data_IF_241219814680
#
_entry.id   IF_241219814680
#
_cell.length_a   1.000
_cell.length_b   1.000
_cell.length_c   1.000
_cell.angle_alpha   90.00
_cell.angle_beta   90.00
_cell.angle_gamma   90.00
#
_symmetry.space_group_name_H-M   'P 1'
#
loop_
_entity.id
_entity.type
_entity.pdbx_description
1 polymer ?
#
# COMPACT_ATOMS: atom_id res chain seq x y z
N UNK A 1 24.10 20.86 -5.46
CA UNK A 1 23.10 20.94 -5.56
C UNK A 1 23.33 19.89 -7.39
N UNK A 2 23.15 18.47 -6.56
CA UNK A 2 22.63 18.12 -7.99
C UNK A 2 22.08 17.29 -7.27
N UNK A 3 20.35 17.61 -6.54
CA UNK A 3 20.03 16.91 -5.53
C UNK A 3 19.17 15.91 -5.97
N UNK A 4 19.44 14.84 -5.75
CA UNK A 4 18.38 13.03 -6.41
C UNK A 4 18.97 12.15 -5.41
N UNK A 5 18.21 11.20 -5.30
CA UNK A 5 18.17 10.24 -4.23
C UNK A 5 17.24 10.42 -2.81
N UNK A 6 17.16 9.78 -2.23
CA UNK A 6 16.13 8.47 -2.39
C UNK A 6 15.91 7.99 -0.64
N UNK A 7 14.39 7.47 -0.49
CA UNK A 7 13.37 6.54 0.29
C UNK A 7 12.33 6.36 -0.55
N UNK A 8 11.37 5.38 0.16
CA UNK A 8 10.03 4.82 0.14
C UNK A 8 8.79 4.80 1.48
N UNK A 9 7.67 4.04 1.09
CA UNK A 9 6.73 4.06 -0.09
C UNK A 9 5.16 4.05 0.09
N UNK A 10 4.02 3.64 -0.52
CA UNK A 10 2.99 3.47 0.62
C UNK A 10 2.21 3.18 1.32
N UNK A 11 1.72 3.30 2.75
CA UNK A 11 0.70 2.91 3.40
C UNK A 11 0.01 4.30 3.75
N UNK A 12 -1.59 3.99 3.62
CA UNK A 12 -2.39 2.75 3.46
C UNK A 12 -2.45 2.47 1.89
N UNK A 13 -3.32 1.72 1.62
CA UNK A 13 -4.13 1.31 0.38
C UNK A 13 -5.35 2.94 0.59
N UNK A 14 -5.09 3.52 -0.38
CA UNK A 14 -5.99 4.20 -0.58
C UNK A 14 -7.58 3.80 -0.93
N UNK A 15 -8.54 3.03 0.09
CA UNK A 15 -9.25 2.06 -0.55
C UNK A 15 -10.17 2.07 -0.75
N UNK A 16 -9.90 0.84 -1.86
CA UNK A 16 -11.09 0.88 -2.96
C UNK A 16 -12.29 1.24 -3.04
N UNK A 17 -12.73 1.80 -3.94
CA UNK A 17 -14.22 2.41 -4.29
C UNK A 17 -14.64 1.10 -4.36
N UNK A 18 -15.14 0.33 -2.79
CA UNK A 18 -15.77 -0.97 -3.11
C UNK A 18 -17.26 -1.16 -3.31
N UNK A 19 -17.53 -0.75 -4.81
CA UNK A 19 -19.26 -0.15 -4.66
C UNK A 19 -19.79 -1.62 -5.27
N UNK A 20 -20.92 -2.27 -4.45
CA UNK A 20 -22.31 -3.25 -4.64
C UNK A 20 -21.54 -4.54 -5.44
N UNK A 21 -21.97 -5.97 -4.96
CA UNK A 21 -21.94 -6.65 -5.48
C UNK A 21 -21.00 -7.69 -5.11
N UNK A 22 -20.07 -7.16 -4.75
CA UNK A 22 -19.34 -8.80 -3.72
C UNK A 22 -18.01 -9.43 -4.46
N UNK A 23 -17.41 -8.89 -6.03
CA UNK A 23 -16.28 -9.20 -6.92
C UNK A 23 -15.77 -8.29 -7.20
N UNK A 24 -14.65 -7.47 -6.72
CA UNK A 24 -13.14 -6.83 -7.67
C UNK A 24 -11.79 -7.38 -7.82
N UNK A 25 -11.59 -6.66 -8.64
CA UNK A 25 -9.92 -6.64 -9.68
C UNK A 25 -9.66 -5.17 -9.58
N UNK A 26 -8.20 -5.38 -8.59
CA UNK A 26 -7.47 -4.18 -8.77
C UNK A 26 -6.17 -4.65 -9.29
N UNK A 27 -5.72 -3.23 -10.32
CA UNK A 27 -3.98 -3.77 -10.61
C UNK A 27 -3.83 -2.09 -10.01
N UNK A 28 -2.86 -2.08 -9.46
CA UNK A 28 -1.97 -0.88 -8.99
C UNK A 28 -0.28 -0.81 -9.31
N UNK A 29 0.05 -0.01 -9.95
CA UNK A 29 1.40 -0.16 -10.37
C UNK A 29 1.86 1.33 -10.18
N UNK A 30 2.90 1.50 -9.18
CA UNK A 30 3.75 2.24 -8.92
C UNK A 30 4.99 2.35 -9.26
N UNK A 31 5.61 3.79 -9.33
CA UNK A 31 6.97 3.99 -10.29
C UNK A 31 7.08 4.93 -10.11
N UNK A 32 8.73 5.26 -9.86
CA UNK A 32 8.94 7.27 -9.40
C UNK A 32 9.85 7.91 -10.96
N UNK A 33 9.84 7.06 -12.12
CA UNK A 33 9.57 7.45 -13.36
C UNK A 33 8.49 9.08 -13.70
N UNK A 34 7.66 7.97 -13.10
CA UNK A 34 6.45 9.27 -12.95
C UNK A 34 6.60 10.70 -12.29
N UNK A 35 7.82 11.06 -11.78
CA UNK A 35 7.58 11.93 -10.51
C UNK A 35 9.07 12.42 -11.12
N UNK A 36 10.25 11.50 -12.36
CA UNK A 36 11.51 12.17 -12.36
C UNK A 36 12.13 11.95 -11.34
N UNK A 37 12.37 11.36 -10.24
CA UNK A 37 12.56 10.74 -9.15
C UNK A 37 12.98 9.57 -8.89
N UNK A 38 14.00 9.01 -9.40
CA UNK A 38 14.45 7.54 -9.64
C UNK A 38 15.05 7.24 -8.55
N UNK A 39 14.32 7.20 -7.18
CA UNK A 39 14.79 7.42 -6.08
C UNK A 39 14.36 6.21 -5.16
N UNK A 40 14.82 5.05 -4.71
CA UNK A 40 15.06 3.93 -4.98
C UNK A 40 13.79 3.31 -5.21
N UNK A 41 12.34 3.54 -5.02
CA UNK A 41 11.32 2.95 -5.08
C UNK A 41 11.17 2.85 -6.61
N UNK A 42 11.91 2.15 -7.18
CA UNK A 42 11.78 1.72 -8.71
C UNK A 42 10.16 1.41 -9.02
N UNK A 43 9.97 0.17 -8.22
CA UNK A 43 8.72 -0.04 -8.59
C UNK A 43 7.79 -0.77 -7.59
N UNK A 44 6.59 -0.54 -7.31
CA UNK A 44 5.49 -1.69 -7.02
C UNK A 44 4.44 -1.63 -8.00
N UNK A 45 4.76 -3.01 -7.76
CA UNK A 45 3.26 -3.64 -8.53
C UNK A 45 1.95 -4.76 -7.57
N UNK A 46 0.73 -4.93 -7.32
CA UNK A 46 -0.35 -5.40 -7.03
C UNK A 46 -1.05 -5.53 -7.56
N UNK A 47 -1.61 -7.03 -7.77
CA UNK A 47 -3.01 -7.28 -7.81
C UNK A 47 -3.66 -7.81 -6.97
N UNK A 48 -4.95 -6.93 -6.64
CA UNK A 48 -5.89 -7.93 -5.51
C UNK A 48 -6.69 -8.25 -6.38
N UNK A 49 -7.29 -9.58 -5.35
CA UNK A 49 -9.00 -10.12 -5.93
C UNK A 49 -9.95 -10.50 -4.28
N UNK A 50 -10.69 -9.42 -4.68
CA UNK A 50 -11.81 -9.86 -3.57
C UNK A 50 -12.68 -10.29 -4.48
N UNK A 51 -13.27 -11.72 -3.76
CA UNK A 51 -13.96 -12.34 -4.05
C UNK A 51 -14.52 -13.34 -2.46
N UNK A 52 -16.19 -13.63 -2.73
CA UNK A 52 -16.56 -14.78 -1.69
C UNK A 52 -15.77 -15.30 -0.82
N UNK A 53 -15.67 -16.36 -1.89
CA UNK A 53 -14.88 -17.62 -1.96
C UNK A 53 -13.92 -17.84 -0.76
N UNK A 54 -12.91 -16.26 -0.79
CA UNK A 54 -11.88 -16.14 0.28
C UNK A 54 -12.55 -16.59 1.72
N UNK A 55 -13.93 -16.31 1.77
CA UNK A 55 -14.60 -16.34 3.54
C UNK A 55 -14.27 -17.97 3.82
N UNK A 56 -14.25 -18.80 2.56
CA UNK A 56 -14.08 -20.24 3.13
C UNK A 56 -12.44 -20.90 3.83
N UNK A 57 -11.61 -19.96 2.44
CA UNK A 57 -10.13 -19.91 3.51
C UNK A 57 -10.14 -19.29 4.98
N UNK A 58 -9.09 -20.39 5.75
CA UNK A 58 -9.38 -19.87 7.02
C UNK A 58 -8.25 -18.38 7.25
N UNK A 59 -7.21 -18.41 6.32
CA UNK A 59 -6.15 -17.01 6.07
C UNK A 59 -7.17 -16.10 6.20
N UNK A 60 -8.25 -16.33 5.18
CA UNK A 60 -9.04 -15.01 5.36
C UNK A 60 -10.39 -14.80 6.02
N UNK A 61 -11.07 -15.70 5.85
CA UNK A 61 -12.41 -15.85 6.44
C UNK A 61 -12.62 -16.15 8.13
N UNK A 62 -11.36 -16.35 8.80
CA UNK A 62 -10.77 -16.47 10.16
C UNK A 62 -10.53 -14.79 10.72
N UNK A 63 -10.24 -14.41 10.03
CA UNK A 63 -9.36 -13.35 10.68
C UNK A 63 -10.62 -12.16 11.19
N UNK A 64 -10.28 -11.36 12.37
CA UNK A 64 -11.21 -10.71 13.22
C UNK A 64 -11.80 -9.18 11.89
N UNK A 65 -12.81 -9.04 12.95
CA UNK A 65 -13.79 -7.52 12.25
C UNK A 65 -15.19 -7.32 13.16
N UNK A 66 -15.32 -6.14 12.82
CA UNK A 66 -16.71 -5.46 13.42
C UNK A 66 -18.24 -6.07 13.55
N UNK A 67 -17.46 -7.54 13.60
CA UNK A 67 -18.66 -8.72 14.39
C UNK A 67 -20.11 -9.03 13.32
N UNK A 68 -21.11 -9.26 13.74
CA UNK A 68 -22.18 -10.21 13.04
C UNK A 68 -22.75 -9.36 12.27
N UNK A 69 -22.99 -8.69 12.94
CA UNK A 69 -23.94 -6.65 11.82
C UNK A 69 -23.28 -5.58 10.93
N UNK A 70 -21.59 -6.44 10.57
CA UNK A 70 -20.23 -5.98 9.44
C UNK A 70 -20.91 -6.30 8.62
N UNK A 71 -21.06 -5.51 7.03
CA UNK A 71 -20.50 -5.94 5.74
C UNK A 71 -19.09 -6.66 5.33
N UNK A 72 -18.99 -7.82 5.83
CA UNK A 72 -17.68 -8.15 5.34
C UNK A 72 -17.16 -8.89 3.97
N UNK A 73 -16.32 -8.52 3.46
CA UNK A 73 -15.49 -8.57 2.00
C UNK A 73 -13.90 -9.22 2.65
N UNK A 74 -14.11 -10.42 1.49
CA UNK A 74 -12.51 -11.45 1.73
C UNK A 74 -11.86 -11.33 0.63
N UNK A 75 -10.31 -11.41 0.39
CA UNK A 75 -9.80 -11.13 -0.64
C UNK A 75 -8.53 -11.93 0.03
N UNK A 76 -7.57 -11.75 -1.72
CA UNK A 76 -6.21 -11.89 -1.49
C UNK A 76 -5.29 -10.61 -2.64
N UNK A 77 -4.16 -10.62 -2.13
CA UNK A 77 -3.49 -9.73 -3.05
C UNK A 77 -2.12 -10.42 -3.09
N UNK A 78 -1.26 -9.91 -4.58
CA UNK A 78 -0.05 -10.11 -4.75
C UNK A 78 0.70 -9.17 -5.08
N UNK A 79 1.80 -9.08 -4.58
CA UNK A 79 2.55 -7.80 -4.59
C UNK A 79 3.78 -7.92 -4.40
N UNK A 80 4.30 -7.69 -5.75
CA UNK A 80 6.18 -7.01 -6.00
C UNK A 80 6.19 -5.61 -5.30
N UNK A 81 7.75 -5.18 -4.80
CA UNK A 81 7.96 -4.19 -4.31
C UNK A 81 9.68 -4.36 -4.48
N UNK A 82 10.12 -3.10 -5.31
CA UNK A 82 11.08 -3.01 -5.59
C UNK A 82 12.11 -2.04 -5.12
N UNK A 83 13.09 -2.05 -4.34
CA UNK A 83 13.83 -1.02 -3.74
C UNK A 83 15.01 -0.85 -4.40
N UNK A 84 16.22 -0.47 -4.75
CA UNK A 84 17.70 0.00 -5.28
C UNK A 84 18.24 0.85 -4.57
N UNK A 85 19.50 1.24 -4.71
CA UNK A 85 20.37 2.05 -4.05
C UNK A 85 20.16 3.28 -4.85
N UNK A 86 20.84 4.82 -4.08
CA UNK A 86 21.34 6.22 -5.01
C UNK A 86 21.41 5.90 -6.16
N UNK A 87 22.33 4.92 -6.76
CA UNK A 87 22.81 4.14 -8.48
C UNK A 87 22.52 3.02 -8.30
N UNK A 88 21.88 2.89 -9.18
CA UNK A 88 21.67 1.41 -9.71
C UNK A 88 22.37 0.59 -10.41
N UNK A 89 23.01 0.99 -10.83
CA UNK A 89 24.43 0.57 -11.44
C UNK A 89 25.72 0.75 -10.26
N UNK A 90 25.53 0.59 -9.40
CA UNK A 90 26.50 0.74 -8.08
C UNK A 90 27.55 -1.01 -8.38
N UNK A 91 28.34 -0.83 -8.51
CA UNK A 91 29.67 -2.03 -8.58
C UNK A 91 29.87 -2.29 -7.34
N UNK A 92 29.73 -1.32 -6.26
CA UNK A 92 30.13 -1.82 -4.71
C UNK A 92 28.45 -1.18 -3.55
N UNK A 93 28.90 -1.69 -2.84
CA UNK A 93 28.23 -1.29 -1.46
C UNK A 93 28.43 -0.08 -0.94
N UNK A 94 27.84 0.90 -1.17
CA UNK A 94 27.54 2.53 -0.08
C UNK A 94 26.98 1.71 1.02
N UNK A 95 27.74 2.05 2.11
CA UNK A 95 27.36 1.80 3.53
C UNK A 95 26.45 3.16 3.98
N UNK A 96 26.34 3.79 3.24
CA UNK A 96 25.40 5.32 3.55
C UNK A 96 24.11 5.85 3.16
N UNK A 97 24.44 4.25 2.14
CA UNK A 97 22.64 4.22 1.57
C UNK A 97 22.19 2.78 1.72
N UNK A 98 20.50 2.76 1.37
CA UNK A 98 19.97 1.78 1.42
C UNK A 98 20.22 0.28 1.41
N UNK A 99 20.11 -0.82 1.31
CA UNK A 99 20.14 -1.77 0.85
C UNK A 99 19.67 -1.95 -0.33
N UNK A 100 19.81 -2.58 -1.73
CA UNK A 100 19.22 -3.38 -2.49
C UNK A 100 18.19 -4.39 -1.90
N UNK A 101 16.67 -4.17 -2.09
CA UNK A 101 15.67 -5.14 -1.36
C UNK A 101 14.90 -5.62 -2.59
N UNK A 102 14.08 -6.67 -2.95
CA UNK A 102 12.97 -6.93 -3.64
C UNK A 102 12.20 -8.14 -2.43
N UNK A 103 11.02 -7.43 -2.39
CA UNK A 103 10.17 -8.15 -2.19
C UNK A 103 8.79 -8.81 -3.06
N UNK A 104 8.63 -9.87 -2.85
CA UNK A 104 7.11 -10.52 -3.39
C UNK A 104 6.07 -11.07 -2.45
N UNK A 105 5.10 -10.70 -1.69
CA UNK A 105 4.27 -11.56 -1.12
C UNK A 105 2.56 -11.77 -1.61
N UNK A 106 2.06 -12.96 -1.20
CA UNK A 106 0.84 -13.02 -1.34
C UNK A 106 0.43 -12.74 -0.05
N UNK A 107 -1.04 -12.26 0.26
CA UNK A 107 -1.48 -12.01 1.39
C UNK A 107 -3.34 -12.23 1.28
N UNK A 108 -3.69 -11.92 2.13
CA UNK A 108 -4.85 -12.78 2.49
C UNK A 108 -5.78 -12.00 3.73
N UNK A 109 -6.88 -11.18 3.13
CA UNK A 109 -7.32 -9.89 3.88
C UNK A 109 -8.95 -10.14 4.23
N UNK A 110 -9.54 -8.92 5.04
CA UNK A 110 -10.34 -8.93 5.67
C UNK A 110 -10.97 -7.73 5.79
N UNK A 111 -12.09 -7.04 5.00
CA UNK A 111 -12.29 -5.48 4.90
C UNK A 111 -13.92 -5.96 5.88
N UNK A 112 -14.07 -4.72 7.26
CA UNK A 112 -15.04 -5.52 7.53
C UNK A 112 -15.69 -3.91 8.21
N UNK A 113 -16.94 -3.50 7.78
CA UNK A 113 -17.44 -2.13 7.80
C UNK A 113 -18.86 -2.30 8.45
N UNK A 114 -18.89 -1.03 9.42
CA UNK A 114 -20.30 -0.91 9.53
C UNK A 114 -20.60 0.75 9.50
N UNK A 115 -21.02 0.81 8.05
CA UNK A 115 -21.37 1.97 7.72
C UNK A 115 -22.30 2.84 8.23
N UNK A 116 -23.29 2.52 9.77
CA UNK A 116 -24.19 2.82 10.55
C UNK A 116 -23.16 4.00 11.77
N UNK A 117 -22.03 3.35 11.60
CA UNK A 117 -20.94 3.66 12.63
C UNK A 117 -19.84 4.42 12.18
N UNK A 118 -20.00 4.42 10.67
CA UNK A 118 -18.92 4.96 9.67
C UNK A 118 -17.81 3.83 10.46
N UNK A 119 -17.44 3.09 10.35
CA UNK A 119 -16.20 2.50 10.67
C UNK A 119 -16.04 1.15 10.33
N UNK A 120 -14.67 1.34 9.38
CA UNK A 120 -14.21 0.45 8.52
C UNK A 120 -12.56 -0.83 9.04
N UNK A 121 -12.90 -1.52 9.72
CA UNK A 121 -11.82 -2.63 10.26
C UNK A 121 -10.88 -3.52 8.87
N UNK A 122 -9.90 -3.52 8.55
CA UNK A 122 -9.41 -4.37 7.95
C UNK A 122 -8.31 -5.16 8.74
N UNK A 123 -8.07 -6.47 8.37
CA UNK A 123 -7.23 -7.26 9.41
C UNK A 123 -6.46 -8.41 7.44
N UNK A 124 -5.12 -8.40 7.44
CA UNK A 124 -4.62 -8.95 6.46
C UNK A 124 -3.39 -9.68 7.09
N UNK A 125 -3.12 -11.09 6.62
CA UNK A 125 -1.92 -11.62 6.89
C UNK A 125 -1.26 -11.69 5.47
N UNK A 126 0.40 -11.16 5.62
CA UNK A 126 1.00 -11.35 4.52
C UNK A 126 2.39 -12.67 4.83
N UNK A 127 2.36 -13.18 3.59
CA UNK A 127 2.87 -14.55 3.29
C UNK A 127 3.79 -14.29 1.98
N UNK A 128 5.30 -14.19 2.26
CA UNK A 128 6.34 -13.95 1.42
C UNK A 128 7.79 -14.09 1.39
N UNK A 129 8.72 -13.87 0.57
CA UNK A 129 9.79 -13.48 0.58
C UNK A 129 10.77 -12.14 -0.04
N UNK A 130 11.55 -11.52 1.04
CA UNK A 130 12.30 -10.61 0.67
C UNK A 130 14.06 -11.10 -0.01
N UNK A 131 14.68 -10.74 -0.86
CA UNK A 131 15.52 -11.04 -1.23
C UNK A 131 15.46 -11.48 -3.33
N UNK A 132 16.60 -12.12 -3.65
CA UNK A 132 16.55 -12.76 -4.79
C UNK A 132 15.69 -13.84 -5.01
N UNK A 133 14.65 -13.94 -4.51
CA UNK A 133 13.65 -15.10 -4.11
C UNK A 133 12.33 -14.00 -4.36
N UNK A 134 12.01 -12.44 -4.55
CA UNK A 134 11.31 -12.01 -5.03
C UNK A 134 11.22 -11.82 -6.78
N UNK A 135 12.39 -12.54 -7.39
CA UNK A 135 12.65 -12.32 -8.75
C UNK A 135 12.43 -10.38 -8.73
N UNK A 136 13.22 -9.79 -8.54
CA UNK A 136 12.97 -8.44 -8.62
C UNK A 136 13.87 -8.02 -9.19
N UNK A 137 15.18 -8.44 -9.26
CA UNK A 137 16.35 -8.38 -10.67
C UNK A 137 15.70 -8.56 -11.62
N UNK A 138 15.64 -9.99 -11.90
CA UNK A 138 14.42 -10.15 -13.46
C UNK A 138 13.67 -9.20 -13.75
N UNK A 139 12.80 -8.42 -13.37
CA UNK A 139 11.56 -7.51 -13.10
C UNK A 139 12.21 -6.80 -13.70
N UNK A 140 13.52 -5.93 -12.71
CA UNK A 140 14.10 -4.62 -13.36
C UNK A 140 14.61 -4.39 -14.69
N UNK A 141 15.36 -5.65 -15.16
CA UNK A 141 16.24 -6.39 -16.38
C UNK A 141 15.31 -6.46 -17.07
N UNK A 142 14.07 -6.41 -16.99
CA UNK A 142 12.97 -6.66 -18.01
C UNK A 142 12.15 -5.64 -18.45
N UNK A 143 12.37 -4.34 -17.73
CA UNK A 143 12.21 -2.89 -17.74
C UNK A 143 12.78 -2.21 -18.05
N UNK A 144 14.52 -2.62 -17.79
CA UNK A 144 15.61 -1.15 -18.07
C UNK A 144 16.57 -2.33 -19.03
N UNK A 145 16.86 -1.19 -20.51
CA UNK A 145 18.22 -2.05 -21.47
C UNK A 145 19.35 -1.97 -20.51
N UNK A 146 19.85 -2.09 -19.29
CA UNK A 146 20.73 -2.08 -18.78
C UNK A 146 21.31 -3.07 -17.57
N UNK A 147 21.91 -3.55 -17.12
CA UNK A 147 21.70 -4.85 -16.37
C UNK A 147 22.52 -3.95 -15.06
N UNK A 148 21.13 -3.96 -13.75
CA UNK A 148 20.90 -3.63 -12.96
C UNK A 148 22.41 -4.27 -11.65
N UNK A 149 23.38 -4.48 -11.87
CA UNK A 149 24.27 -5.03 -11.16
C UNK A 149 24.45 -5.09 -9.68
N UNK A 150 24.01 -3.81 -9.29
CA UNK A 150 23.72 -3.58 -7.34
C UNK A 150 22.99 -4.57 -6.84
N UNK A 151 21.95 -5.68 -7.41
CA UNK A 151 21.11 -6.40 -6.76
C UNK A 151 22.11 -7.60 -7.01
N UNK A 152 23.57 -7.73 -6.84
CA UNK A 152 24.05 -8.82 -6.37
C UNK A 152 24.09 -8.24 -4.62
N UNK A 153 24.31 -6.91 -4.53
CA UNK A 153 24.82 -6.64 -3.10
C UNK A 153 23.25 -6.64 -1.96
N UNK A 154 21.89 -7.40 -3.11
CA UNK A 154 20.54 -7.00 -1.95
C UNK A 154 20.30 -7.65 -0.73
N UNK A 155 19.65 -7.28 0.14
CA UNK A 155 19.63 -8.01 1.31
C UNK A 155 19.11 -10.17 1.12
N UNK A 156 19.52 -10.57 1.38
CA UNK A 156 19.89 -11.90 1.31
C UNK A 156 18.30 -12.61 1.64
N UNK A 157 17.72 -13.44 0.87
CA UNK A 157 16.41 -14.05 1.44
C UNK A 157 16.39 -14.36 2.59
N UNK A 158 14.53 -14.20 3.00
CA UNK A 158 14.41 -14.35 4.40
C UNK A 158 12.95 -14.34 3.85
N UNK A 159 12.05 -15.23 5.27
CA UNK A 159 10.59 -15.56 5.23
C UNK A 159 10.13 -14.13 5.45
N UNK A 160 8.88 -13.79 4.99
CA UNK A 160 8.11 -12.85 5.10
C UNK A 160 6.80 -13.45 5.94
N UNK A 161 6.67 -12.97 7.36
CA UNK A 161 5.41 -13.27 7.86
C UNK A 161 4.77 -12.15 8.73
N UNK A 162 3.40 -11.40 8.07
CA UNK A 162 3.27 -10.03 9.22
C UNK A 162 1.94 -10.50 9.42
N UNK A 163 1.21 -10.23 10.40
CA UNK A 163 -0.04 -9.31 10.51
C UNK A 163 -0.54 -8.25 10.47
N UNK A 164 -1.44 -7.06 9.70
CA UNK A 164 -1.56 -6.26 9.59
C UNK A 164 -3.17 -5.44 10.29
N UNK A 165 -3.07 -4.46 10.57
CA UNK A 165 -4.94 -4.33 11.09
C UNK A 165 -4.62 -2.71 10.45
N UNK A 166 -6.06 -2.18 10.16
CA UNK A 166 -6.07 -1.24 10.14
C UNK A 166 -7.52 -0.42 10.10
N UNK A 167 -7.55 0.49 10.84
CA UNK A 167 -9.14 1.06 11.23
C UNK A 167 -9.42 2.47 10.82
N UNK A 168 -10.66 2.45 10.39
CA UNK A 168 -10.97 3.61 9.87
C UNK A 168 -12.20 4.18 10.05
N UNK A 169 -12.27 5.36 10.63
CA UNK A 169 -13.27 5.79 11.07
C UNK A 169 -13.78 7.49 10.58
N UNK A 170 -15.01 7.42 9.94
CA UNK A 170 -15.61 8.81 9.06
C UNK A 170 -15.68 9.87 10.29
N UNK A 171 -15.06 10.64 10.36
CA UNK A 171 -15.12 12.02 10.96
C UNK A 171 -16.46 13.27 10.53
N UNK A 172 -16.01 13.34 9.20
CA UNK A 172 -17.27 14.32 8.65
C UNK A 172 -17.45 13.17 7.05
N UNK A 173 -18.92 13.46 7.10
CA UNK A 173 -19.34 12.65 5.46
C UNK A 173 -20.37 13.29 5.10
N UNK A 174 -19.99 13.87 3.84
CA UNK A 174 -21.39 14.74 3.07
C UNK A 174 -21.06 14.28 1.62
N UNK A 175 -21.79 14.37 0.66
CA UNK A 175 -21.86 13.97 -0.10
C UNK A 175 -20.45 14.95 -1.00
N UNK A 176 -19.96 15.80 -0.98
CA UNK A 176 -19.06 16.33 -1.78
C UNK A 176 -17.91 16.51 -0.96
N UNK A 177 -17.67 16.11 0.36
CA UNK A 177 -16.62 16.26 1.00
C UNK A 177 -16.14 15.37 2.24
N UNK A 178 -15.44 14.33 2.23
CA UNK A 178 -15.00 13.95 3.31
C UNK A 178 -13.83 13.89 4.05
N UNK A 179 -14.01 13.81 5.28
CA UNK A 179 -12.84 13.28 6.30
C UNK A 179 -12.60 12.23 7.50
N UNK A 180 -11.71 11.11 7.17
CA UNK A 180 -12.12 10.06 8.00
C UNK A 180 -10.39 9.84 8.43
N UNK A 181 -10.61 9.77 9.43
CA UNK A 181 -9.23 9.11 9.89
C UNK A 181 -9.14 7.96 10.13
N UNK A 182 -7.92 7.30 10.31
CA UNK A 182 -6.76 6.35 10.03
C UNK A 182 -5.89 5.62 10.93
N UNK A 183 -5.91 4.57 11.51
CA UNK A 183 -4.90 4.06 12.07
C UNK A 183 -4.53 2.66 11.74
N UNK A 184 -3.38 2.42 11.57
CA UNK A 184 -2.68 1.48 11.61
C UNK A 184 -1.89 0.92 12.75
N UNK A 185 -1.37 -1.09 12.40
CA UNK A 185 -0.80 -1.79 13.19
C UNK A 185 -0.13 -2.59 12.17
N UNK A 186 1.02 -3.33 12.38
CA UNK A 186 1.95 -3.96 11.16
C UNK A 186 2.88 -4.64 12.47
N UNK A 187 2.78 -5.83 12.74
CA UNK A 187 4.14 -6.74 13.57
C UNK A 187 4.09 -7.73 12.78
N UNK A 188 5.40 -7.96 12.40
CA UNK A 188 6.24 -9.76 12.11
C UNK A 188 7.37 -9.25 10.92
N UNK A 189 7.87 -9.77 10.35
CA UNK A 189 9.32 -10.46 9.94
C UNK A 189 9.61 -9.68 8.67
N UNK A 190 8.42 -8.90 7.94
CA UNK A 190 8.22 -7.49 7.02
C UNK A 190 8.67 -6.41 7.59
N UNK A 191 7.35 -5.93 8.64
CA UNK A 191 8.15 -4.53 9.09
C UNK A 191 6.97 -4.64 10.03
N UNK A 192 7.33 -3.79 11.01
CA UNK A 192 6.81 -3.91 12.46
C UNK A 192 6.80 -2.67 13.10
N UNK A 193 5.57 -1.72 13.25
CA UNK A 193 5.61 -0.39 12.95
C UNK A 193 3.77 0.31 13.48
N UNK A 194 3.43 0.98 13.88
CA UNK A 194 1.98 1.91 14.02
C UNK A 194 1.94 2.86 13.41
N UNK A 195 0.90 3.06 12.21
CA UNK A 195 0.40 4.27 12.23
C UNK A 195 -0.73 5.18 11.77
N UNK A 196 -0.56 6.46 11.76
CA UNK A 196 -1.51 7.36 11.79
C UNK A 196 -2.23 8.42 10.69
N UNK A 197 -3.08 8.31 9.96
CA UNK A 197 -3.37 9.22 8.50
C UNK A 197 -4.83 9.54 9.15
N UNK A 198 -5.26 10.46 8.03
CA UNK A 198 -6.36 11.31 7.55
C UNK A 198 -6.48 11.52 6.19
N UNK A 199 -7.53 10.89 5.62
CA UNK A 199 -7.84 11.18 4.39
C UNK A 199 -9.33 11.84 4.06
N UNK A 200 -8.48 12.92 3.64
CA UNK A 200 -9.89 13.84 3.04
C UNK A 200 -9.87 14.02 1.51
N UNK A 201 -11.49 13.77 0.95
CA UNK A 201 -11.94 13.76 -0.32
C UNK A 201 -13.00 15.02 -0.40
N UNK A 202 -12.46 15.29 -2.12
CA UNK A 202 -13.48 16.58 -2.12
C UNK A 202 -14.03 16.56 -4.01
N UNK A 203 -15.51 16.15 -3.83
CA UNK A 203 -15.80 15.93 -5.20
C UNK A 203 -17.16 15.93 -5.13
N UNK A 204 -17.56 14.64 -6.31
CA UNK A 204 -18.69 13.95 -6.23
C UNK A 204 -18.87 12.58 -6.44
N UNK A 205 -19.41 12.28 -4.92
CA UNK A 205 -19.34 10.88 -4.77
C UNK A 205 -20.01 10.30 -3.79
N UNK A 206 -20.35 8.93 -3.62
CA UNK A 206 -21.22 8.01 -2.53
C UNK A 206 -20.06 7.90 -1.51
N UNK A 207 -21.11 8.69 -0.50
CA UNK A 207 -20.52 8.47 0.74
C UNK A 207 -19.13 6.89 1.17
N UNK A 208 -18.38 6.92 1.42
CA UNK A 208 -17.43 6.04 1.43
C UNK A 208 -17.24 4.90 2.34
N UNK A 209 -18.44 5.07 3.49
CA UNK A 209 -19.10 3.84 3.98
C UNK A 209 -19.99 3.20 3.38
N UNK A 210 -20.57 3.90 2.97
CA UNK A 210 -21.98 3.51 2.15
C UNK A 210 -22.02 3.27 1.14
N UNK A 211 -20.57 3.02 0.45
CA UNK A 211 -20.29 2.79 -1.12
C UNK A 211 -20.46 1.16 -1.54
N UNK A 212 -20.16 0.60 -0.40
CA UNK A 212 -20.34 -0.79 -0.05
C UNK A 212 -21.85 -1.24 0.10
N UNK A 213 -22.53 -0.69 1.15
CA UNK A 213 -23.55 -1.03 1.94
C UNK A 213 -24.89 -0.86 0.49
N UNK A 214 -24.77 -1.50 -0.80
CA UNK A 214 -25.70 -1.69 -1.76
C UNK A 214 -26.87 -2.62 -1.66
N UNK A 215 -27.85 -2.33 -0.61
CA UNK A 215 -29.15 -2.35 -0.91
C UNK A 215 -29.99 -2.72 -2.15
N UNK A 216 -30.25 -3.42 -3.09
CA UNK A 216 -29.87 -3.17 -4.34
C UNK A 216 -31.26 -2.58 -5.28
N UNK A 217 -31.99 -2.00 -4.36
CA UNK A 217 -33.58 -1.40 -4.31
C UNK A 217 -33.94 -0.38 -3.56
N UNK A 218 -33.05 -0.02 -2.84
CA UNK A 218 -33.09 1.40 -1.92
C UNK A 218 -33.39 2.45 -2.48
N UNK A 219 -34.58 2.97 -2.98
CA UNK A 219 -34.56 4.51 -3.43
C UNK A 219 -34.11 5.73 -2.59
N UNK A 220 -33.66 5.50 -1.38
CA UNK A 220 -33.63 6.58 -0.42
C UNK A 220 -31.95 7.26 -0.37
N UNK A 221 -31.16 6.63 -1.07
CA UNK A 221 -29.78 7.22 -1.45
C UNK A 221 -29.76 8.14 -2.51
N UNK A 222 -30.75 8.95 -3.16
CA UNK A 222 -30.71 9.95 -3.98
C UNK A 222 -29.94 9.72 -5.05
N UNK A 223 -29.18 8.92 -5.35
CA UNK A 223 -27.93 8.72 -6.42
C UNK A 223 -28.09 7.48 -7.50
N UNK A 224 -28.38 7.82 -8.18
CA UNK A 224 -28.96 6.69 -9.36
C UNK A 224 -27.45 5.70 -9.19
N UNK A 225 -27.69 4.46 -9.80
CA UNK A 225 -26.72 3.24 -9.87
C UNK A 225 -25.70 3.27 -10.65
N UNK A 226 -25.82 4.49 -11.43
CA UNK A 226 -25.33 4.93 -13.22
C UNK A 226 -24.18 5.88 -13.24
N UNK A 227 -24.50 7.02 -12.06
CA UNK A 227 -23.61 7.89 -12.14
C UNK A 227 -22.12 8.05 -12.13
N UNK A 228 -21.66 9.16 -12.94
CA UNK A 228 -20.18 9.25 -12.49
C UNK A 228 -20.07 9.97 -11.44
N UNK A 229 -19.11 9.09 -10.34
CA UNK A 229 -17.96 9.74 -9.16
C UNK A 229 -16.49 10.30 -10.28
N UNK A 230 -16.46 11.45 -9.29
CA UNK A 230 -15.05 12.22 -9.14
C UNK A 230 -14.49 12.45 -8.20
N UNK A 231 -12.85 12.35 -7.65
CA UNK A 231 -12.67 13.06 -6.72
C UNK A 231 -11.24 13.38 -6.72
N UNK A 232 -11.08 15.05 -6.06
CA UNK A 232 -9.49 14.72 -5.60
C UNK A 232 -9.19 14.22 -4.03
N UNK A 233 -8.46 13.88 -3.67
CA UNK A 233 -7.91 14.04 -2.05
C UNK A 233 -6.52 13.93 -2.05
N UNK A 234 -6.54 14.26 -0.48
CA UNK A 234 -4.94 14.39 0.12
C UNK A 234 -4.83 13.42 1.02
N UNK A 235 -4.12 12.63 1.72
CA UNK A 235 -3.67 12.05 2.94
C UNK A 235 -2.86 12.19 3.32
N UNK A 236 -2.48 12.51 4.34
CA UNK A 236 -1.45 13.22 5.30
C UNK A 236 -1.16 12.52 6.37
N UNK A 237 -0.22 11.38 6.88
CA UNK A 237 -0.09 10.59 7.65
C UNK A 237 1.15 10.77 8.22
N UNK A 238 1.45 9.70 9.46
CA UNK A 238 3.01 8.96 9.97
C UNK A 238 2.87 8.19 10.53
N UNK A 239 4.11 7.32 10.56
CA UNK A 239 4.32 5.85 10.91
C UNK A 239 5.58 5.74 12.14
N UNK A 240 5.25 5.47 12.68
CA UNK A 240 6.16 4.80 14.24
C UNK A 240 6.83 3.22 13.40
N UNK A 241 7.86 3.60 13.45
CA UNK A 241 8.70 2.41 12.76
C UNK A 241 10.10 1.63 13.72
N UNK A 242 9.40 0.70 13.98
CA UNK A 242 10.45 -0.47 14.90
C UNK A 242 11.43 -1.04 14.38
N UNK A 243 10.90 -1.58 13.04
CA UNK A 243 11.47 -2.82 11.94
C UNK A 243 10.90 -2.55 10.92
N UNK A 244 12.07 -2.39 9.67
CA UNK A 244 11.64 -2.54 8.17
C UNK A 244 12.80 -3.10 7.49
N UNK A 245 12.32 -4.69 7.01
CA UNK A 245 13.01 -5.56 6.17
C UNK A 245 13.86 -5.81 5.27
N UNK A 246 13.68 -3.65 5.17
CA UNK A 246 14.34 -3.67 3.62
C UNK A 246 15.82 -2.62 4.03
N UNK A 247 15.59 -2.32 5.37
CA UNK A 247 16.61 -1.42 5.99
C UNK A 247 17.40 -2.33 6.91
N UNK A 248 16.58 -3.17 7.20
CA UNK A 248 17.15 -3.68 8.67
C UNK A 248 17.85 -5.14 8.47
N UNK A 249 16.89 -5.72 7.24
CA UNK A 249 17.86 -7.03 7.00
C UNK A 249 16.54 -8.04 7.53
N UNK A 250 16.77 -9.21 6.76
CA UNK A 250 15.91 -10.52 7.56
C UNK A 250 15.91 -10.91 9.17
N UNK A 251 14.72 -11.55 9.51
CA UNK A 251 14.49 -11.52 11.26
C UNK A 251 15.55 -13.19 11.30
N UNK A 252 15.37 -14.44 11.05
CA UNK A 252 16.13 -15.40 10.66
C UNK A 252 17.52 -15.21 9.61
N UNK A 253 17.56 -14.94 8.68
CA UNK A 253 18.99 -14.59 7.94
C UNK A 253 19.12 -13.27 8.05
N UNK A 254 20.50 -13.47 8.85
CA UNK A 254 20.94 -12.17 9.40
C UNK A 254 22.62 -11.97 8.41
N UNK A 255 22.31 -13.02 7.39
CA UNK A 255 23.96 -12.70 6.26
C UNK A 255 23.66 -11.68 5.33
N UNK A 256 22.69 -10.96 5.10
CA UNK A 256 22.48 -9.90 4.28
C UNK A 256 23.51 -8.75 4.17
N UNK A 257 24.46 -8.17 3.26
CA UNK A 257 25.92 -7.88 3.19
C UNK A 257 25.56 -6.51 3.58
N UNK A 258 25.17 -5.72 3.70
CA UNK A 258 24.15 -4.20 3.73
C UNK A 258 22.86 -4.01 4.73
N UNK A 259 22.83 -3.86 5.84
CA UNK A 259 21.68 -3.30 6.46
C UNK A 259 21.56 -1.99 7.29
N UNK A 260 20.88 -1.68 7.65
CA UNK A 260 20.96 -0.45 9.06
C UNK A 260 20.28 -1.01 10.44
N UNK A 261 21.16 -0.55 11.49
CA UNK A 261 20.87 -0.43 12.56
C UNK A 261 19.25 -0.12 12.62
N UNK A 262 18.58 -0.65 14.08
CA UNK A 262 18.08 0.37 14.33
C UNK A 262 18.14 1.57 14.91
N UNK A 263 19.57 1.70 15.29
CA UNK A 263 19.96 3.63 15.76
C UNK A 263 20.01 4.53 14.42
N UNK A 264 19.93 3.60 12.82
CA UNK A 264 19.93 4.25 11.80
C UNK A 264 18.88 4.48 11.05
N UNK A 265 17.93 3.96 11.50
CA UNK A 265 16.55 4.18 11.25
C UNK A 265 16.15 5.06 11.66
N UNK A 266 15.02 5.65 10.88
CA UNK A 266 14.32 6.98 11.47
C UNK A 266 12.77 6.11 12.10
N UNK A 267 12.65 6.48 13.26
CA UNK A 267 11.70 5.78 14.06
C UNK A 267 10.24 6.69 13.41
N UNK A 268 10.36 8.08 13.21
CA UNK A 268 9.62 8.56 12.96
C UNK A 268 9.32 9.13 11.41
N UNK A 269 8.22 8.71 10.49
CA UNK A 269 8.42 8.95 9.26
C UNK A 269 7.23 9.55 8.86
N UNK A 270 6.77 11.00 8.47
CA UNK A 270 5.54 11.58 7.83
C UNK A 270 5.41 11.42 6.38
N UNK A 271 4.31 10.84 5.54
CA UNK A 271 4.00 11.09 4.81
C UNK A 271 2.69 11.78 3.93
N UNK A 272 3.17 12.21 2.67
CA UNK A 272 1.49 12.36 2.25
C UNK A 272 1.29 12.49 0.94
N UNK A 273 -0.02 11.67 0.80
CA UNK A 273 -0.46 11.13 -0.92
C UNK A 273 -1.75 12.16 -1.21
N UNK A 274 -1.65 12.91 -2.12
CA UNK A 274 -2.59 13.46 -3.10
C UNK A 274 -2.85 12.73 -4.43
N UNK A 275 -4.06 13.18 -5.04
CA UNK A 275 -4.35 12.28 -6.00
C UNK A 275 -5.42 13.02 -6.53
N UNK A 276 -6.22 11.88 -7.78
CA UNK A 276 -7.54 12.36 -8.36
C UNK A 276 -8.05 10.48 -8.51
N UNK A 277 -9.16 10.60 -8.51
CA UNK A 277 -10.09 9.31 -9.26
C UNK A 277 -11.57 9.87 -9.66
N UNK A 278 -11.52 8.60 -10.41
CA UNK A 278 -13.30 8.62 -11.40
C UNK A 278 -13.51 7.92 -11.67
N UNK A 279 -14.95 7.50 -11.50
CA UNK A 279 -15.33 6.27 -11.46
C UNK A 279 -16.75 6.22 -12.53
N UNK A 280 -17.08 5.19 -12.87
CA UNK A 280 -18.31 5.18 -13.72
C UNK A 280 -18.45 3.31 -13.85
N UNK A 281 -20.06 3.18 -13.47
CA UNK A 281 -20.46 2.07 -13.51
C UNK A 281 -19.53 0.57 -13.21
N UNK A 282 -19.18 0.98 -12.03
CA UNK A 282 -18.29 0.24 -11.69
C UNK A 282 -16.68 -0.38 -12.26
N UNK A 283 -16.86 0.44 -12.87
CA UNK A 283 -14.99 0.77 -13.27
C UNK A 283 -14.49 1.97 -13.02
N UNK A 284 -13.15 1.97 -12.35
CA UNK A 284 -12.91 3.40 -11.67
C UNK A 284 -11.56 3.31 -12.20
N UNK A 285 -11.05 4.55 -12.24
CA UNK A 285 -8.76 4.76 -12.66
C UNK A 285 -8.60 5.78 -11.28
N UNK A 286 -7.50 5.40 -10.68
CA UNK A 286 -7.18 6.52 -9.63
C UNK A 286 -5.66 6.82 -10.35
N UNK A 287 -5.37 8.41 -10.37
CA UNK A 287 -4.18 8.39 -10.16
C UNK A 287 -3.90 9.34 -8.99
N UNK A 288 -2.32 9.10 -8.59
CA UNK A 288 -1.60 9.93 -6.89
C UNK A 288 -0.39 9.88 -7.15
N UNK A 289 0.04 10.73 -6.70
CA UNK A 289 1.43 11.26 -5.94
C UNK A 289 1.58 11.61 -4.16
N UNK A 290 2.49 10.27 -4.60
CA UNK A 290 3.21 9.98 -2.86
C UNK A 290 4.27 10.90 -2.58
N UNK A 291 4.29 11.79 -1.20
CA UNK A 291 5.96 12.47 -0.63
C UNK A 291 6.06 11.72 0.23
N UNK A 292 6.88 11.72 1.06
CA UNK A 292 7.20 11.08 2.48
C UNK A 292 9.10 11.51 2.52
N UNK A 293 9.38 11.72 3.96
CA UNK A 293 10.17 12.21 4.59
C UNK A 293 11.45 11.01 4.73
N UNK A 294 12.48 11.06 5.28
CA UNK A 294 13.94 10.42 5.05
C UNK A 294 13.64 9.09 6.15
N UNK A 295 13.42 7.64 5.85
CA UNK A 295 13.78 6.46 6.42
C UNK A 295 14.84 6.37 7.47
N UNK A 296 16.03 6.56 7.10
CA UNK A 296 16.75 6.48 7.53
C UNK A 296 17.99 7.64 7.48
N UNK A 297 18.79 7.89 8.31
CA UNK A 297 19.58 8.92 9.18
C UNK A 297 20.07 9.77 8.32
N UNK A 298 20.76 9.28 6.83
CA UNK A 298 21.41 10.00 5.62
C UNK A 298 20.43 9.86 4.84
N UNK A 299 19.02 9.02 4.47
CA UNK A 299 18.39 8.95 3.60
C UNK A 299 17.20 10.29 3.19
N UNK A 300 16.91 10.70 2.05
CA UNK A 300 16.43 11.94 1.78
C UNK A 300 14.97 11.75 1.73
N UNK A 301 14.51 13.19 1.29
CA UNK A 301 12.81 12.88 1.13
C UNK A 301 12.19 12.65 -0.40
N UNK A 302 11.29 12.15 -0.85
CA UNK A 302 11.47 11.83 -2.06
C UNK A 302 9.36 12.15 -2.68
N UNK A 303 9.12 11.34 -3.85
CA UNK A 303 7.58 11.65 -4.44
C UNK A 303 7.82 10.15 -5.40
N UNK A 304 6.73 9.83 -5.52
CA UNK A 304 6.62 8.58 -6.74
C UNK A 304 5.17 8.93 -6.84
N UNK A 305 4.65 8.45 -8.30
CA UNK A 305 3.73 8.42 -9.08
C UNK A 305 2.94 7.11 -8.79
N UNK A 306 1.44 6.99 -9.22
CA UNK A 306 0.83 5.50 -9.05
C UNK A 306 -0.56 5.60 -9.65
N UNK A 307 -0.19 4.90 -10.62
CA UNK A 307 -1.87 4.66 -11.41
C UNK A 307 -2.49 3.41 -10.68
N UNK A 308 -3.90 3.40 -10.45
CA UNK A 308 -4.71 2.27 -9.77
C UNK A 308 -6.36 2.23 -10.53
N UNK A 309 -6.07 0.92 -11.37
CA UNK A 309 -7.43 0.52 -12.10
C UNK A 309 -8.46 -0.62 -11.26
N UNK A 310 -9.59 -0.41 -11.49
CA UNK A 310 -10.33 -1.54 -10.07
C UNK A 310 -11.83 -1.26 -10.48
N UNK A 311 -12.27 -2.52 -11.07
CA UNK A 311 -13.46 -2.38 -11.48
C UNK A 311 -13.94 -4.20 -11.15
N UNK A 312 -15.21 -4.12 -11.07
CA UNK A 312 -16.11 -5.28 -10.49
C UNK A 312 -16.90 -6.10 -11.68
N UNK A 313 -17.10 -7.40 -11.41
CA UNK A 313 -17.80 -8.58 -11.75
C UNK A 313 -18.30 -9.70 -11.37
#
# INVERSE_FOLDING_TARGET
MRDAHTPFVPWPDVAVPITGMKRYFVIDFENDVFTNTDLYFTNGTQLTLIHPVFQHLKLAGGLPGLGKSSLNHYGMKLRQNLYTSIDPEATAIDRHDRPFAGILYVSFFKISTRADLKLRWQSEVIIGTVGSGSLAHTVQQSLHQKEPVGWDFQIKNDILLNYNMQLEKGIVASRQFEAIAQGGLMAGTYATNGSVAFQFRFGKFRPYFDQLTYAPHSKEAGVNGTDWQYWVFISPGARFVLYDVTLNGGVFNRNSPHTFGFADTKHLVGNIETGFVVAYKGIGLQSSLTAISPEFKRGMSHKWGAFKLFFNF
#
